data_IF_724068434992
#
_entry.id   IF_724068434992
#
_cell.length_a   1.000
_cell.length_b   1.000
_cell.length_c   1.000
_cell.angle_alpha   90.00
_cell.angle_beta   90.00
_cell.angle_gamma   90.00
#
_symmetry.space_group_name_H-M   'P 1'
#
loop_
_entity.id
_entity.type
_entity.pdbx_description
1 polymer ?
#
# COMPACT_ATOMS: atom_id res chain seq x y z
N UNK A 1 -71.37 -46.62 49.22
CA UNK A 1 -70.77 -45.90 50.21
C UNK A 1 -69.44 -46.15 50.54
N UNK A 2 -68.92 -47.74 50.61
CA UNK A 2 -67.84 -48.17 50.92
C UNK A 2 -66.51 -48.11 49.92
N UNK A 3 -67.17 -48.36 48.93
CA UNK A 3 -65.77 -48.29 47.81
C UNK A 3 -65.27 -47.39 47.88
N UNK A 4 -65.40 -45.98 48.04
CA UNK A 4 -64.46 -44.57 48.19
C UNK A 4 -63.70 -44.66 49.27
N UNK A 5 -64.11 -45.11 50.10
CA UNK A 5 -63.55 -44.57 52.24
C UNK A 5 -62.36 -46.11 51.99
N UNK A 6 -62.09 -46.61 51.27
CA UNK A 6 -61.44 -47.93 51.36
C UNK A 6 -60.12 -47.35 50.15
N UNK A 7 -60.05 -46.50 48.87
CA UNK A 7 -59.32 -46.37 48.24
C UNK A 7 -58.72 -44.97 48.83
N UNK A 8 -59.33 -43.98 50.10
CA UNK A 8 -58.94 -42.61 50.13
C UNK A 8 -57.82 -42.79 51.77
N UNK A 9 -58.10 -44.16 51.81
CA UNK A 9 -57.19 -45.19 53.17
C UNK A 9 -55.97 -45.28 52.61
N UNK A 10 -56.07 -45.85 51.57
CA UNK A 10 -55.05 -46.30 51.07
C UNK A 10 -53.84 -45.30 50.49
N UNK A 11 -54.42 -44.56 49.27
CA UNK A 11 -54.49 -43.44 49.14
C UNK A 11 -53.38 -42.61 49.97
N UNK A 12 -53.77 -42.18 51.41
CA UNK A 12 -53.09 -41.91 52.65
C UNK A 12 -51.85 -42.52 53.20
N UNK A 13 -51.99 -43.81 53.28
CA UNK A 13 -50.96 -44.39 53.56
C UNK A 13 -49.74 -44.76 52.78
N UNK A 14 -50.26 -44.49 51.55
CA UNK A 14 -48.69 -44.45 50.47
C UNK A 14 -48.87 -43.24 50.29
N UNK A 15 -48.85 -42.50 50.58
CA UNK A 15 -48.92 -40.70 50.52
C UNK A 15 -47.89 -40.87 52.40
N UNK A 16 -48.46 -41.26 53.51
CA UNK A 16 -47.31 -41.23 54.50
C UNK A 16 -45.95 -41.89 54.03
N UNK A 17 -46.18 -43.28 53.42
CA UNK A 17 -44.96 -43.90 53.34
C UNK A 17 -44.01 -43.20 52.34
N UNK A 18 -44.42 -42.06 51.48
CA UNK A 18 -43.64 -41.22 50.77
C UNK A 18 -42.96 -40.84 51.37
N UNK A 19 -43.77 -39.73 52.04
CA UNK A 19 -43.50 -38.74 53.69
C UNK A 19 -41.93 -39.24 53.79
N UNK A 20 -42.33 -40.33 54.67
CA UNK A 20 -41.58 -40.93 55.59
C UNK A 20 -40.22 -41.72 54.43
N UNK A 21 -39.91 -41.46 53.54
CA UNK A 21 -39.43 -42.05 52.87
C UNK A 21 -38.35 -41.30 52.09
N UNK A 22 -39.33 -39.59 51.74
CA UNK A 22 -38.52 -38.79 51.81
C UNK A 22 -37.57 -38.00 52.45
N UNK A 23 -37.64 -38.06 53.95
CA UNK A 23 -37.11 -37.33 54.81
C UNK A 23 -35.53 -37.96 54.94
N UNK A 24 -35.41 -38.93 54.32
CA UNK A 24 -33.58 -39.55 54.79
C UNK A 24 -32.84 -39.31 53.73
N UNK A 25 -32.69 -38.61 53.22
CA UNK A 25 -31.63 -37.81 51.56
C UNK A 25 -31.58 -35.89 52.26
N UNK A 26 -31.38 -36.50 53.69
CA UNK A 26 -30.16 -34.79 53.54
C UNK A 26 -29.04 -35.54 53.65
N UNK A 27 -28.08 -35.50 52.38
CA UNK A 27 -26.91 -35.90 52.11
C UNK A 27 -26.44 -35.02 53.08
N UNK A 28 -25.13 -35.01 53.41
CA UNK A 28 -24.59 -34.36 54.33
C UNK A 28 -23.50 -33.76 53.19
N UNK A 29 -22.95 -32.81 53.13
CA UNK A 29 -22.44 -31.88 51.88
C UNK A 29 -20.96 -32.11 52.61
N UNK A 30 -20.76 -32.87 50.99
CA UNK A 30 -18.86 -33.31 50.85
C UNK A 30 -17.86 -32.58 51.43
N UNK A 31 -16.68 -33.40 52.04
CA UNK A 31 -16.05 -32.70 52.64
C UNK A 31 -15.07 -32.17 51.81
N UNK A 32 -14.78 -30.45 51.85
CA UNK A 32 -13.90 -29.71 50.49
C UNK A 32 -12.44 -29.82 51.00
N UNK A 33 -11.55 -30.20 50.69
CA UNK A 33 -10.15 -29.98 50.69
C UNK A 33 -9.37 -28.91 49.31
N UNK A 34 -9.05 -28.24 49.47
CA UNK A 34 -8.24 -27.19 48.62
C UNK A 34 -7.01 -27.58 48.86
N UNK A 35 -5.98 -27.82 47.34
CA UNK A 35 -5.08 -27.43 47.13
C UNK A 35 -4.81 -26.55 45.77
N UNK A 36 -3.47 -26.21 45.79
CA UNK A 36 -2.79 -25.51 44.58
C UNK A 36 -2.19 -26.46 44.03
N UNK A 37 -2.28 -26.31 42.09
CA UNK A 37 -1.97 -26.96 41.68
C UNK A 37 -0.67 -27.03 41.46
N UNK A 38 0.42 -27.65 40.77
CA UNK A 38 2.25 -27.86 41.17
C UNK A 38 2.56 -28.27 42.34
N UNK A 39 1.69 -28.26 43.50
CA UNK A 39 2.32 -28.79 44.87
C UNK A 39 2.93 -30.26 45.11
N UNK A 40 4.10 -29.96 45.87
CA UNK A 40 4.89 -31.17 45.77
C UNK A 40 4.29 -32.38 46.13
N UNK A 41 4.56 -33.61 45.56
CA UNK A 41 4.00 -34.72 46.73
C UNK A 41 4.68 -34.84 47.79
N UNK A 42 3.73 -35.51 48.42
CA UNK A 42 3.64 -35.95 50.10
C UNK A 42 3.14 -34.48 51.05
N UNK A 43 2.44 -33.87 49.97
CA UNK A 43 1.87 -32.37 51.15
C UNK A 43 0.84 -32.82 51.99
N UNK A 44 0.71 -32.44 53.25
CA UNK A 44 -0.23 -32.41 53.83
C UNK A 44 -1.62 -31.56 53.47
N UNK A 45 -2.37 -32.70 53.12
CA UNK A 45 -3.89 -31.90 52.71
C UNK A 45 -4.81 -31.51 54.00
N UNK A 46 -4.93 -32.74 54.26
CA UNK A 46 -6.37 -32.64 55.63
C UNK A 46 -5.78 -33.74 56.90
N UNK A 47 -6.66 -33.86 57.78
CA UNK A 47 -6.51 -35.05 58.68
C UNK A 47 -8.18 -35.91 59.01
N UNK A 48 -9.12 -36.77 57.53
CA UNK A 48 -9.36 -37.31 57.34
C UNK A 48 -10.26 -38.13 59.01
N UNK A 49 -9.54 -37.94 59.97
CA UNK A 49 -9.68 -38.74 60.93
C UNK A 49 -10.39 -38.00 61.79
N UNK A 50 -10.04 -36.87 62.08
CA UNK A 50 -10.33 -35.47 62.74
C UNK A 50 -11.62 -34.57 62.49
N UNK A 51 -11.60 -34.83 60.96
CA UNK A 51 -12.87 -33.91 59.89
C UNK A 51 -13.82 -35.16 60.21
N UNK A 52 -13.75 -36.25 60.36
CA UNK A 52 -14.80 -37.35 60.67
C UNK A 52 -15.52 -37.17 62.04
N UNK A 53 -14.40 -36.82 62.68
CA UNK A 53 -14.24 -36.83 64.21
C UNK A 53 -14.29 -38.69 65.05
N UNK A 54 -13.45 -39.09 64.27
CA UNK A 54 -13.19 -40.39 64.65
C UNK A 54 -11.73 -40.31 65.51
N UNK A 55 -11.24 -41.22 66.00
CA UNK A 55 -10.27 -41.61 67.46
C UNK A 55 -9.27 -42.25 66.32
N UNK A 56 -7.73 -42.06 67.21
CA UNK A 56 -6.86 -41.94 66.26
C UNK A 56 -7.03 -43.23 66.09
N UNK A 57 -6.29 -44.16 65.12
CA UNK A 57 -6.41 -45.15 64.83
C UNK A 57 -7.42 -46.30 64.38
N UNK A 58 -8.79 -45.17 63.83
CA UNK A 58 -9.98 -45.91 63.90
C UNK A 58 -10.55 -46.26 62.25
N UNK A 59 -9.33 -45.34 61.84
CA UNK A 59 -9.97 -45.25 60.58
C UNK A 59 -8.87 -46.73 59.74
N UNK A 60 -7.93 -47.19 60.72
CA UNK A 60 -7.29 -48.54 60.34
C UNK A 60 -7.98 -49.36 60.50
N UNK A 61 -8.13 -49.38 61.93
CA UNK A 61 -9.71 -50.38 62.67
C UNK A 61 -10.17 -51.15 61.94
N UNK A 62 -11.09 -49.86 60.96
CA UNK A 62 -12.31 -49.63 60.39
C UNK A 62 -12.11 -50.42 58.70
N UNK A 63 -10.57 -50.52 58.36
CA UNK A 63 -10.09 -50.55 57.06
C UNK A 63 -10.75 -50.02 56.15
N UNK A 64 -10.04 -48.66 56.28
CA UNK A 64 -10.23 -47.43 55.57
C UNK A 64 -9.63 -47.31 54.09
N UNK A 65 -10.46 -47.12 53.11
CA UNK A 65 -9.57 -46.96 51.96
C UNK A 65 -10.12 -45.67 50.98
N UNK A 66 -9.30 -44.92 50.21
CA UNK A 66 -10.19 -43.97 49.02
C UNK A 66 -10.68 -44.73 47.74
N UNK A 67 -11.36 -43.98 47.62
CA UNK A 67 -12.24 -44.71 46.29
C UNK A 67 -12.84 -44.06 45.23
N UNK A 68 -12.00 -43.53 44.28
CA UNK A 68 -12.59 -42.65 43.41
C UNK A 68 -12.33 -43.17 41.73
N UNK A 69 -12.78 -42.73 40.81
CA UNK A 69 -13.04 -43.34 39.80
C UNK A 69 -11.74 -42.38 38.71
N UNK A 70 -11.03 -41.21 38.99
CA UNK A 70 -10.68 -40.28 38.53
C UNK A 70 -9.37 -39.96 39.04
N UNK A 71 -9.24 -40.22 40.49
CA UNK A 71 -8.29 -39.48 41.36
C UNK A 71 -7.59 -40.76 42.29
N UNK A 72 -7.63 -42.14 42.10
CA UNK A 72 -6.83 -43.07 42.90
C UNK A 72 -5.42 -42.63 42.69
N UNK A 73 -4.77 -42.34 42.29
CA UNK A 73 -3.35 -42.31 42.65
C UNK A 73 -3.01 -40.91 42.82
N UNK A 74 -3.33 -39.69 42.81
CA UNK A 74 -3.56 -38.28 43.23
C UNK A 74 -3.63 -38.24 44.99
N UNK A 75 -4.51 -39.16 45.27
CA UNK A 75 -4.77 -39.02 47.16
C UNK A 75 -3.54 -40.20 47.76
N UNK A 76 -2.79 -40.12 49.04
CA UNK A 76 -2.83 -41.15 49.58
C UNK A 76 -3.03 -40.71 51.36
N UNK A 77 -3.75 -41.87 51.51
CA UNK A 77 -3.82 -41.71 52.51
C UNK A 77 -3.30 -42.82 54.07
N UNK A 78 -2.90 -41.77 55.13
CA UNK A 78 -2.27 -42.73 56.06
C UNK A 78 -3.04 -43.35 57.02
N UNK A 79 -3.93 -44.44 56.96
CA UNK A 79 -4.85 -44.97 58.27
C UNK A 79 -4.51 -44.98 59.37
N UNK A 80 -3.56 -45.24 59.98
CA UNK A 80 -3.02 -45.04 61.41
C UNK A 80 -2.94 -43.50 61.51
N UNK A 81 -2.34 -42.71 61.54
CA UNK A 81 -2.50 -41.22 61.88
C UNK A 81 -4.14 -40.06 60.86
N UNK A 82 -4.82 -40.96 60.02
CA UNK A 82 -5.68 -39.86 59.18
C UNK A 82 -5.04 -39.18 58.81
N UNK A 83 -4.26 -38.79 58.26
CA UNK A 83 -3.42 -37.47 56.96
C UNK A 83 -3.70 -38.26 55.77
N UNK A 84 -4.59 -37.13 55.42
CA UNK A 84 -4.71 -37.41 53.61
C UNK A 84 -3.18 -36.41 53.11
N UNK A 85 -2.56 -36.93 51.93
CA UNK A 85 -1.47 -36.43 51.70
C UNK A 85 -1.62 -36.54 50.24
N UNK A 86 -1.23 -35.47 49.12
CA UNK A 86 -0.95 -35.83 48.13
C UNK A 86 0.57 -36.29 47.81
N UNK A 87 0.00 -37.56 46.27
CA UNK A 87 0.56 -38.59 46.08
C UNK A 87 1.33 -38.11 45.03
N UNK A 88 0.74 -37.75 43.83
CA UNK A 88 1.46 -36.77 42.19
C UNK A 88 1.01 -35.37 42.60
N UNK A 89 2.09 -34.61 41.88
CA UNK A 89 1.85 -33.16 41.53
C UNK A 89 0.50 -32.85 40.40
N UNK A 90 -0.28 -32.20 40.92
CA UNK A 90 -1.47 -32.07 40.05
C UNK A 90 -1.22 -31.07 38.88
N UNK A 91 -1.65 -31.21 37.90
CA UNK A 91 -1.58 -30.23 36.52
C UNK A 91 -3.47 -30.08 36.09
N UNK A 92 -3.60 -28.92 36.72
CA UNK A 92 -5.04 -28.63 36.67
C UNK A 92 -5.47 -28.68 35.34
N UNK A 93 -4.56 -27.65 34.51
CA UNK A 93 -4.74 -28.24 32.77
C UNK A 93 -5.33 -29.22 31.65
N UNK A 94 -4.42 -29.99 32.41
CA UNK A 94 -4.26 -31.96 32.04
C UNK A 94 -5.72 -32.22 32.70
N UNK A 95 -5.97 -31.91 34.09
CA UNK A 95 -7.54 -32.93 34.66
C UNK A 95 -8.88 -31.76 34.03
N UNK A 96 -8.48 -30.68 34.50
CA UNK A 96 -10.02 -30.16 34.54
C UNK A 96 -10.04 -29.20 33.04
N UNK A 97 -9.05 -28.91 32.19
CA UNK A 97 -8.67 -28.15 31.17
C UNK A 97 -9.45 -26.53 31.37
N UNK A 98 -10.38 -26.13 31.08
CA UNK A 98 -11.03 -24.75 31.16
C UNK A 98 -12.02 -24.64 32.17
N UNK A 99 -12.53 -25.81 32.59
CA UNK A 99 -13.31 -26.07 33.57
C UNK A 99 -13.36 -25.17 34.76
N UNK A 100 -13.67 -24.46 35.22
CA UNK A 100 -13.65 -23.58 36.80
C UNK A 100 -15.14 -23.79 37.78
N UNK A 101 -15.26 -24.24 38.83
CA UNK A 101 -14.23 -24.73 39.89
C UNK A 101 -13.76 -26.59 38.84
N UNK A 102 -12.15 -26.44 39.27
CA UNK A 102 -11.52 -27.84 38.76
C UNK A 102 -11.93 -28.72 40.39
N UNK A 103 -12.89 -29.12 40.24
CA UNK A 103 -12.80 -30.53 41.37
C UNK A 103 -13.65 -31.78 41.15
N UNK A 104 -12.08 -32.59 41.75
CA UNK A 104 -12.04 -33.94 41.63
C UNK A 104 -12.65 -34.52 42.91
N UNK A 105 -13.95 -35.28 42.69
CA UNK A 105 -14.85 -35.93 43.25
C UNK A 105 -13.78 -37.33 44.12
N UNK A 106 -13.72 -37.56 45.10
CA UNK A 106 -13.35 -38.76 46.02
C UNK A 106 -13.98 -39.50 46.74
N UNK A 107 -13.82 -40.47 47.62
CA UNK A 107 -14.72 -41.02 48.67
C UNK A 107 -14.26 -41.93 49.32
N UNK A 108 -14.20 -42.25 50.84
CA UNK A 108 -13.74 -42.65 51.90
C UNK A 108 -14.48 -43.71 52.33
N UNK A 109 -13.68 -44.84 52.17
CA UNK A 109 -14.43 -46.12 52.24
C UNK A 109 -13.99 -46.50 53.96
N UNK A 110 -15.76 -47.00 54.54
CA UNK A 110 -14.99 -47.66 55.81
C UNK A 110 -15.22 -48.95 55.75
N UNK A 111 -14.91 -50.47 56.00
CA UNK A 111 -15.86 -51.59 55.55
C UNK A 111 -16.45 -51.90 57.18
N UNK A 112 -15.74 -51.45 58.25
CA UNK A 112 -16.47 -52.42 59.48
C UNK A 112 -16.78 -51.20 60.25
N UNK A 113 -17.94 -50.67 61.16
CA UNK A 113 -19.51 -50.72 59.71
C UNK A 113 -18.73 -50.25 58.42
N UNK A 114 -19.83 -50.94 57.37
CA UNK A 114 -19.69 -50.24 56.25
C UNK A 114 -20.31 -49.02 55.89
N UNK A 115 -19.50 -48.01 55.99
CA UNK A 115 -19.87 -46.54 55.18
C UNK A 115 -18.79 -45.61 54.11
N UNK A 116 -19.39 -44.84 54.21
CA UNK A 116 -19.32 -44.46 52.57
C UNK A 116 -19.21 -42.75 52.94
N UNK A 117 -17.93 -41.76 52.95
CA UNK A 117 -17.99 -40.66 52.95
C UNK A 117 -17.55 -39.96 52.00
N UNK A 118 -18.41 -39.08 50.82
CA UNK A 118 -18.15 -37.88 50.13
C UNK A 118 -17.29 -37.17 50.42
N UNK A 119 -16.01 -36.64 49.07
CA UNK A 119 -15.47 -35.49 49.65
C UNK A 119 -15.09 -34.81 48.32
N UNK A 120 -14.57 -33.70 48.17
CA UNK A 120 -14.40 -32.86 46.88
C UNK A 120 -12.63 -32.66 47.21
N UNK A 121 -11.61 -32.48 46.29
CA UNK A 121 -10.85 -32.26 46.23
C UNK A 121 -10.61 -30.89 45.14
N UNK A 122 -10.53 -29.86 45.53
CA UNK A 122 -10.69 -28.69 44.57
C UNK A 122 -9.45 -27.90 44.38
N UNK A 123 -8.96 -28.30 43.16
CA UNK A 123 -7.66 -27.65 42.40
C UNK A 123 -7.88 -26.69 42.53
N UNK A 124 -6.56 -25.27 43.24
CA UNK A 124 -6.78 -24.10 42.32
C UNK A 124 -5.71 -23.77 41.86
N UNK A 125 -5.73 -23.12 40.74
CA UNK A 125 -5.31 -22.53 39.52
C UNK A 125 -4.16 -21.89 40.27
N UNK A 126 -2.53 -21.72 39.30
CA UNK A 126 -2.13 -20.88 39.85
C UNK A 126 -1.09 -20.60 38.43
N UNK A 127 -0.63 -19.23 38.25
CA UNK A 127 -0.12 -18.43 37.12
C UNK A 127 0.82 -19.14 36.55
N UNK A 128 1.14 -20.58 35.75
CA UNK A 128 2.15 -20.91 35.51
C UNK A 128 2.10 -21.21 33.94
N UNK A 129 1.34 -20.85 32.84
CA UNK A 129 0.96 -20.62 31.67
C UNK A 129 1.48 -19.10 31.26
N UNK A 130 1.57 -18.92 30.09
CA UNK A 130 1.73 -17.73 29.69
C UNK A 130 0.76 -17.19 28.17
N UNK A 131 0.21 -16.13 28.15
CA UNK A 131 -0.84 -15.96 26.50
C UNK A 131 0.33 -16.35 25.92
N UNK A 132 -0.24 -17.43 24.43
CA UNK A 132 0.59 -17.78 23.68
C UNK A 132 -0.65 -17.40 22.21
N UNK A 133 0.35 -16.34 21.13
CA UNK A 133 -0.41 -16.32 19.98
C UNK A 133 -0.46 -17.35 19.25
N UNK A 134 -0.60 -17.81 18.11
CA UNK A 134 -1.11 -19.12 17.37
C UNK A 134 0.01 -18.58 16.06
N UNK A 135 -0.09 -17.49 15.67
CA UNK A 135 0.64 -17.24 14.65
C UNK A 135 1.85 -16.30 15.13
N UNK A 136 3.19 -15.96 14.64
CA UNK A 136 4.17 -15.36 15.06
C UNK A 136 3.64 -13.89 14.65
N UNK A 137 3.10 -13.70 13.28
CA UNK A 137 3.13 -12.66 12.25
C UNK A 137 2.11 -12.43 12.08
N UNK A 138 1.22 -11.88 12.41
CA UNK A 138 -0.47 -11.29 11.61
C UNK A 138 -0.42 -10.21 10.82
N UNK A 139 -0.59 -10.28 9.46
CA UNK A 139 -0.49 -9.27 8.01
C UNK A 139 -1.97 -8.42 8.12
N UNK A 140 -1.83 -7.16 8.02
CA UNK A 140 -3.11 -6.52 7.64
C UNK A 140 -2.48 -5.71 6.43
N UNK A 141 -3.17 -5.83 5.28
CA UNK A 141 -3.48 -5.11 4.25
C UNK A 141 -4.61 -4.00 4.01
N UNK A 142 -4.15 -2.60 4.24
CA UNK A 142 -5.31 -1.62 4.69
C UNK A 142 -4.94 -0.49 3.23
N UNK A 143 -5.60 -0.40 2.81
CA UNK A 143 -5.65 0.79 1.72
C UNK A 143 -5.44 2.10 2.41
N UNK A 144 -4.46 3.30 2.23
CA UNK A 144 -4.35 4.24 2.44
C UNK A 144 -5.01 5.38 2.39
N UNK A 145 -6.26 5.09 1.74
CA UNK A 145 -7.71 5.89 1.52
C UNK A 145 -8.54 5.26 2.73
N UNK A 146 -8.07 4.52 3.45
CA UNK A 146 -9.02 4.12 4.80
C UNK A 146 -8.87 5.47 6.03
N UNK A 147 -10.41 5.23 6.34
CA UNK A 147 -10.51 6.86 6.88
C UNK A 147 -10.18 6.51 8.18
N UNK A 148 -9.70 7.25 9.41
CA UNK A 148 -9.49 7.39 10.67
C UNK A 148 -10.92 7.08 11.67
N UNK A 149 -10.53 5.89 12.31
CA UNK A 149 -11.62 5.27 13.33
C UNK A 149 -12.13 3.88 12.51
N UNK A 150 -11.02 3.64 11.46
CA UNK A 150 -11.47 2.19 11.00
C UNK A 150 -10.72 1.52 11.81
N UNK A 151 -11.39 -0.08 12.08
CA UNK A 151 -11.16 -1.07 13.07
C UNK A 151 -10.91 -2.33 12.14
N UNK A 152 -9.97 -3.47 12.72
CA UNK A 152 -9.30 -4.23 12.44
C UNK A 152 -9.37 -5.45 13.64
N UNK A 153 -10.07 -6.57 13.73
CA UNK A 153 -10.01 -7.31 14.80
C UNK A 153 -8.26 -8.01 14.09
N UNK A 154 -8.26 -8.37 15.68
CA UNK A 154 -6.82 -9.21 15.46
C UNK A 154 -7.17 -10.64 16.47
N UNK A 155 -6.05 -11.77 16.00
CA UNK A 155 -6.29 -12.86 16.53
C UNK A 155 -5.89 -12.45 17.80
N UNK A 156 -6.63 -13.29 18.62
CA UNK A 156 -6.73 -13.80 20.35
C UNK A 156 -6.00 -14.14 20.35
N UNK A 157 -4.59 -14.24 21.70
CA UNK A 157 -3.94 -15.10 22.32
C UNK A 157 -4.66 -16.11 23.41
N UNK A 158 -4.26 -17.23 23.53
CA UNK A 158 -4.53 -17.87 24.15
C UNK A 158 -4.08 -18.00 25.65
N UNK A 159 -4.97 -18.67 26.37
CA UNK A 159 -3.92 -18.63 28.16
C UNK A 159 -4.71 -19.58 28.27
N UNK A 160 -4.22 -20.68 28.75
CA UNK A 160 -4.44 -21.98 29.47
C UNK A 160 -4.85 -22.01 31.10
N UNK A 161 -4.48 -21.05 31.69
CA UNK A 161 -5.03 -20.76 33.31
C UNK A 161 -6.72 -20.04 33.09
N UNK A 162 -7.10 -19.80 33.86
CA UNK A 162 -8.08 -19.63 34.45
C UNK A 162 -8.32 -18.59 35.54
N UNK A 163 -9.52 -18.40 35.36
CA UNK A 163 -10.38 -16.96 36.55
C UNK A 163 -9.01 -15.70 36.43
N UNK A 164 -9.24 -15.14 37.15
CA UNK A 164 -8.18 -14.16 37.60
C UNK A 164 -6.69 -14.32 36.60
N UNK A 165 -5.82 -15.48 36.32
CA UNK A 165 -4.86 -15.83 35.62
C UNK A 165 -4.48 -15.91 34.21
N UNK A 166 -5.75 -15.58 33.80
CA UNK A 166 -6.08 -16.08 32.11
C UNK A 166 -5.81 -14.51 31.81
N UNK A 167 -6.16 -14.85 30.38
CA UNK A 167 -6.07 -13.61 29.74
C UNK A 167 -6.56 -12.55 29.68
N UNK A 168 -6.21 -11.29 29.96
CA UNK A 168 -7.02 -9.72 30.69
C UNK A 168 -6.81 -8.40 29.72
N UNK A 169 -5.33 -8.41 29.04
CA UNK A 169 -5.51 -6.99 28.16
C UNK A 169 -4.59 -7.47 27.14
N UNK A 170 -4.70 -6.64 26.56
CA UNK A 170 -3.58 -6.10 25.18
C UNK A 170 -3.07 -4.57 25.26
N UNK A 171 -2.16 -4.86 24.53
CA UNK A 171 -0.79 -3.65 24.38
C UNK A 171 -0.10 -3.86 23.22
N UNK A 172 0.29 -2.92 22.01
CA UNK A 172 1.14 -2.22 21.31
C UNK A 172 1.70 -1.42 21.21
N UNK A 173 2.98 -1.74 20.93
CA UNK A 173 3.99 -0.71 20.59
C UNK A 173 3.93 0.57 20.31
N UNK A 174 4.96 1.28 21.07
CA UNK A 174 4.27 2.97 20.59
C UNK A 174 4.61 3.38 18.82
N UNK A 175 3.54 3.75 18.95
CA UNK A 175 3.12 4.56 17.30
C UNK A 175 2.13 5.29 17.56
N UNK A 176 1.99 6.39 15.87
CA UNK A 176 1.54 7.30 15.79
C UNK A 176 -0.05 7.20 15.09
N UNK A 177 -0.18 5.90 14.48
CA UNK A 177 -1.25 5.74 13.54
C UNK A 177 -2.67 4.68 14.23
N UNK A 178 -1.87 4.04 14.87
CA UNK A 178 -2.71 3.11 15.30
C UNK A 178 -2.61 2.98 17.18
N UNK A 179 -3.97 2.44 17.24
CA UNK A 179 -4.13 2.39 19.19
C UNK A 179 -5.01 1.13 18.90
N UNK A 180 -4.99 0.77 20.31
CA UNK A 180 -6.15 -0.54 20.67
C UNK A 180 -6.54 -0.19 21.22
N UNK A 181 -7.85 -0.96 21.12
CA UNK A 181 -9.41 -1.29 22.07
C UNK A 181 -9.09 -2.88 22.03
N UNK A 182 -9.63 -2.86 23.88
CA UNK A 182 -9.79 -4.53 24.53
C UNK A 182 -11.21 -4.26 24.44
N UNK A 183 -11.55 -5.59 24.30
CA UNK A 183 -13.15 -5.64 24.49
C UNK A 183 -13.09 -7.31 25.32
N UNK A 184 -13.61 -7.24 26.20
CA UNK A 184 -14.58 -8.20 27.15
C UNK A 184 -15.66 -8.42 26.47
N UNK A 185 -16.53 -9.71 26.26
CA UNK A 185 -17.48 -10.52 26.37
C UNK A 185 -18.58 -10.73 27.40
N UNK A 186 -17.34 -10.75 28.22
CA UNK A 186 -18.06 -10.98 29.97
C UNK A 186 -18.30 -12.51 29.93
N UNK A 187 -18.04 -13.33 29.10
CA UNK A 187 -17.62 -14.70 29.38
C UNK A 187 -16.66 -15.24 29.79
N UNK A 188 -15.52 -14.12 29.53
CA UNK A 188 -13.86 -14.29 29.91
C UNK A 188 -13.12 -14.61 28.82
N UNK A 189 -13.69 -14.26 27.86
CA UNK A 189 -13.31 -14.16 26.07
C UNK A 189 -12.77 -12.70 26.35
N UNK A 190 -11.13 -12.61 26.14
CA UNK A 190 -10.89 -11.04 25.66
C UNK A 190 -9.99 -10.61 24.38
N UNK A 191 -10.68 -10.32 22.97
CA UNK A 191 -10.58 -10.03 22.11
C UNK A 191 -9.84 -8.48 22.13
N UNK A 192 -9.44 -8.06 21.13
CA UNK A 192 -8.68 -6.85 20.53
C UNK A 192 -8.86 -6.51 19.13
N UNK A 193 -9.16 -5.14 18.72
CA UNK A 193 -9.21 -4.47 17.71
C UNK A 193 -8.15 -3.25 17.17
N UNK A 194 -7.39 -3.24 16.37
CA UNK A 194 -7.03 -2.38 15.98
C UNK A 194 -7.45 -1.03 15.44
N UNK A 195 -7.25 -0.14 16.02
CA UNK A 195 -8.08 1.09 15.71
C UNK A 195 -7.17 2.23 15.00
N UNK A 196 -7.28 2.83 13.28
CA UNK A 196 -6.53 3.93 13.12
C UNK A 196 -7.43 5.04 13.44
N UNK A 197 -5.71 5.87 14.04
CA UNK A 197 -6.28 6.93 14.33
C UNK A 197 -5.56 8.03 13.01
N UNK A 198 -4.83 7.90 12.99
CA UNK A 198 -4.32 8.76 11.62
C UNK A 198 -4.00 8.48 10.29
N UNK A 199 -4.72 8.97 9.15
CA UNK A 199 -4.49 8.88 7.66
C UNK A 199 -3.03 8.05 7.56
N UNK A 200 -3.30 7.12 6.44
CA UNK A 200 -2.24 6.41 5.95
C UNK A 200 -1.67 7.24 4.46
N UNK A 201 -0.59 7.24 4.53
CA UNK A 201 0.03 7.60 2.73
C UNK A 201 1.21 6.56 2.73
N UNK A 202 1.31 5.58 1.18
CA UNK A 202 1.85 4.56 1.32
C UNK A 202 3.13 5.07 0.58
N UNK A 203 3.32 6.97 -0.28
CA UNK A 203 4.30 7.26 -0.20
C UNK A 203 5.62 7.58 0.76
N UNK A 204 4.85 8.47 1.82
CA UNK A 204 5.88 8.44 3.06
C UNK A 204 5.70 6.87 3.53
N UNK A 205 5.11 5.94 4.37
CA UNK A 205 5.03 4.56 4.66
C UNK A 205 4.30 3.72 4.12
N UNK A 206 5.45 2.99 3.54
CA UNK A 206 4.48 2.05 2.86
C UNK A 206 4.33 0.40 3.81
N UNK A 207 4.98 0.21 4.91
CA UNK A 207 4.67 -0.59 5.75
C UNK A 207 5.33 -0.23 7.44
N UNK A 208 4.36 -0.58 8.10
CA UNK A 208 4.32 -0.67 9.35
C UNK A 208 4.41 -2.13 10.41
N UNK A 209 5.20 -2.03 11.33
CA UNK A 209 5.36 -2.90 12.32
C UNK A 209 5.12 -3.02 14.06
N UNK A 210 4.37 -3.56 14.23
CA UNK A 210 3.71 -3.36 15.58
C UNK A 210 4.01 -4.45 16.01
N UNK A 211 4.23 -4.27 17.61
CA UNK A 211 4.20 -5.53 18.34
C UNK A 211 3.23 -5.75 19.08
N UNK A 212 2.23 -6.65 18.80
CA UNK A 212 1.00 -7.01 20.01
C UNK A 212 1.55 -7.73 21.23
N UNK A 213 1.28 -7.55 22.31
CA UNK A 213 1.86 -7.86 23.47
C UNK A 213 -0.05 -8.15 24.30
N UNK A 214 0.31 -9.61 24.66
CA UNK A 214 -1.19 -10.49 25.32
C UNK A 214 -0.63 -9.97 26.80
N UNK A 215 -1.21 -10.14 27.98
CA UNK A 215 -1.53 -10.10 29.26
C UNK A 215 -2.05 -10.77 30.14
N UNK A 216 -1.67 -11.84 30.88
CA UNK A 216 -2.60 -12.26 32.15
C UNK A 216 -2.90 -11.12 33.26
N UNK A 217 -3.77 -11.28 33.62
CA UNK A 217 -4.17 -11.05 35.10
C UNK A 217 -3.74 -11.50 36.38
N UNK A 218 -2.53 -12.62 36.00
CA UNK A 218 -1.92 -13.76 37.55
C UNK A 218 -0.82 -12.56 37.77
N UNK A 219 -0.44 -12.63 39.10
CA UNK A 219 0.75 -12.53 40.06
C UNK A 219 1.77 -13.43 40.16
N UNK A 220 2.72 -12.76 39.60
CA UNK A 220 3.26 -12.06 38.78
C UNK A 220 2.82 -12.00 37.28
N UNK A 221 2.67 -10.84 36.62
CA UNK A 221 1.65 -11.16 35.22
C UNK A 221 2.73 -11.53 34.20
N UNK A 222 1.98 -12.83 33.48
CA UNK A 222 3.15 -13.55 32.05
C UNK A 222 2.33 -12.63 31.26
N UNK A 223 2.81 -12.89 30.07
CA UNK A 223 2.56 -12.38 28.63
C UNK A 223 3.47 -13.12 27.42
N UNK A 224 2.43 -13.13 26.33
CA UNK A 224 2.96 -13.26 25.17
C UNK A 224 3.00 -12.20 24.03
N UNK A 225 3.93 -12.52 23.06
CA UNK A 225 3.75 -11.31 21.86
C UNK A 225 3.70 -11.95 20.63
N UNK A 226 3.07 -11.03 19.67
CA UNK A 226 3.10 -11.72 18.31
C UNK A 226 3.46 -9.76 17.45
N UNK A 227 3.83 -10.06 16.06
CA UNK A 227 4.38 -9.16 15.51
C UNK A 227 2.98 -8.84 14.46
N UNK A 228 2.52 -7.34 14.03
CA UNK A 228 1.40 -6.80 13.10
C UNK A 228 2.34 -6.38 12.11
N UNK A 229 2.22 -6.71 11.22
CA UNK A 229 2.88 -6.78 9.94
C UNK A 229 1.60 -5.44 9.02
N UNK A 230 1.62 -4.30 8.98
CA UNK A 230 0.90 -3.50 8.40
C UNK A 230 1.47 -3.12 6.97
N UNK A 231 0.48 -3.64 5.75
CA UNK A 231 1.40 -2.91 4.41
C UNK A 231 0.19 -2.36 4.30
N UNK A 232 0.29 -1.13 3.75
CA UNK A 232 -0.60 0.06 2.99
C UNK A 232 -0.31 0.03 1.70
N UNK A 233 -1.63 -0.36 1.47
CA UNK A 233 -2.11 -0.57 -0.35
C UNK A 233 -2.52 0.92 -1.50
N UNK A 234 -1.88 0.44 -1.77
CA UNK A 234 -1.92 1.83 -3.11
C UNK A 234 -3.03 2.28 -3.36
N UNK A 235 -3.39 3.56 -3.91
CA UNK A 235 -4.66 4.05 -4.38
C UNK A 235 -4.09 5.13 -5.26
N UNK A 236 -4.96 5.44 -6.84
CA UNK A 236 -4.06 6.17 -7.51
C UNK A 236 -4.61 7.68 -7.31
N UNK A 237 -3.61 7.86 -6.37
CA UNK A 237 -3.76 9.57 -5.75
C UNK A 237 -2.44 10.64 -6.19
N UNK A 238 -1.60 10.26 -6.56
CA UNK A 238 -0.46 10.89 -7.14
C UNK A 238 -0.66 11.01 -8.85
N UNK A 239 -0.36 12.29 -9.19
CA UNK A 239 -0.35 12.67 -10.76
C UNK A 239 1.09 12.75 -11.13
N UNK A 240 1.27 12.03 -12.71
CA UNK A 240 1.96 12.17 -13.24
C UNK A 240 3.22 13.22 -13.09
N UNK A 241 3.92 13.72 -12.72
CA UNK A 241 4.67 15.09 -12.98
C UNK A 241 5.77 14.96 -13.85
N UNK A 242 5.99 15.91 -14.20
CA UNK A 242 7.16 15.94 -15.69
C UNK A 242 8.10 16.83 -14.97
N UNK A 243 9.37 16.30 -14.83
CA UNK A 243 10.92 16.88 -14.86
C UNK A 243 10.77 18.55 -15.09
N UNK A 244 10.54 18.82 -16.40
CA UNK A 244 10.74 19.64 -16.72
C UNK A 244 8.73 20.58 -17.13
N UNK A 245 8.34 21.92 -17.21
CA UNK A 245 7.42 21.89 -17.58
C UNK A 245 7.42 22.80 -18.29
N UNK A 246 8.35 23.14 -19.53
CA UNK A 246 8.80 23.67 -20.16
C UNK A 246 9.85 23.26 -21.15
N UNK A 247 10.22 22.37 -22.31
CA UNK A 247 11.21 22.57 -23.19
C UNK A 247 11.29 23.39 -24.35
N UNK A 248 12.48 23.47 -24.61
CA UNK A 248 12.77 24.62 -25.68
C UNK A 248 14.10 23.25 -26.21
N UNK A 249 13.66 23.57 -27.36
CA UNK A 249 15.09 22.70 -28.74
C UNK A 249 14.72 23.57 -29.84
N UNK A 250 15.96 23.76 -30.29
CA UNK A 250 16.27 23.93 -31.71
C UNK A 250 16.64 22.76 -32.72
N UNK A 251 15.75 22.87 -33.60
CA UNK A 251 15.92 21.58 -34.66
C UNK A 251 16.54 22.60 -36.37
N UNK A 252 17.17 21.78 -36.58
CA UNK A 252 17.71 22.52 -37.90
C UNK A 252 16.61 21.77 -39.05
N UNK A 253 16.15 22.97 -40.21
CA UNK A 253 15.03 22.25 -41.12
C UNK A 253 15.10 21.11 -42.08
N UNK A 254 16.74 20.50 -41.94
CA UNK A 254 17.29 19.49 -42.92
C UNK A 254 17.78 18.53 -42.00
N UNK A 255 16.84 18.71 -40.69
CA UNK A 255 17.23 17.37 -39.72
C UNK A 255 16.58 15.77 -40.55
N UNK A 256 17.42 15.06 -40.83
CA UNK A 256 16.64 13.47 -40.83
C UNK A 256 15.38 13.36 -40.68
N UNK A 257 14.45 12.60 -41.03
CA UNK A 257 13.24 11.70 -41.07
C UNK A 257 13.61 11.03 -40.04
N UNK A 258 12.99 10.84 -38.41
CA UNK A 258 13.32 9.85 -37.40
C UNK A 258 14.36 10.47 -36.38
N UNK A 259 14.96 11.85 -36.51
CA UNK A 259 16.05 12.40 -35.49
C UNK A 259 15.27 12.16 -34.18
N UNK A 260 16.00 11.96 -33.23
CA UNK A 260 15.34 12.18 -31.47
C UNK A 260 15.26 13.88 -31.50
N UNK A 261 14.62 14.36 -31.26
CA UNK A 261 14.11 15.85 -30.71
C UNK A 261 14.57 16.22 -29.70
N UNK A 262 13.78 15.74 -28.77
CA UNK A 262 13.80 15.24 -26.89
C UNK A 262 13.28 14.25 -26.44
N UNK A 263 13.85 14.19 -25.42
CA UNK A 263 12.99 13.24 -24.52
C UNK A 263 12.37 13.83 -23.28
N UNK A 264 11.14 13.90 -23.03
CA UNK A 264 10.16 14.27 -22.08
C UNK A 264 10.33 12.83 -20.65
N UNK A 265 10.01 13.67 -19.59
CA UNK A 265 10.19 12.77 -18.63
C UNK A 265 8.99 12.86 -17.55
N UNK A 266 8.46 12.12 -17.50
CA UNK A 266 7.84 12.27 -16.16
C UNK A 266 8.00 11.17 -15.12
N UNK A 267 7.36 11.44 -13.70
CA UNK A 267 7.89 10.36 -12.75
C UNK A 267 6.11 10.49 -11.92
N UNK A 268 5.74 9.63 -11.54
CA UNK A 268 4.91 9.20 -10.59
C UNK A 268 5.34 8.35 -9.52
N UNK A 269 4.43 9.05 -8.20
CA UNK A 269 4.64 8.20 -6.66
C UNK A 269 3.94 6.99 -6.30
N UNK A 270 3.14 6.49 -7.15
CA UNK A 270 2.44 5.47 -7.19
C UNK A 270 3.05 4.40 -7.64
N UNK A 271 2.43 2.98 -7.30
CA UNK A 271 3.51 2.02 -7.55
C UNK A 271 2.19 0.80 -8.56
N UNK A 272 2.98 -0.11 -9.38
CA UNK A 272 2.16 -0.98 -10.07
C UNK A 272 1.73 -0.28 -11.25
N UNK A 273 0.48 -0.54 -11.57
CA UNK A 273 -0.40 0.14 -13.04
C UNK A 273 -0.52 1.42 -12.84
N UNK A 274 -0.83 1.83 -11.19
CA UNK A 274 -1.19 3.08 -11.16
C UNK A 274 0.21 4.61 -11.51
N UNK A 275 1.59 3.90 -10.90
CA UNK A 275 2.77 4.02 -11.70
C UNK A 275 3.10 3.76 -12.63
N UNK A 276 2.56 3.28 -13.83
CA UNK A 276 3.11 3.40 -15.18
C UNK A 276 2.63 4.23 -15.76
N UNK A 277 3.33 4.60 -16.69
CA UNK A 277 3.03 6.69 -17.28
C UNK A 277 3.04 6.16 -19.07
N UNK A 278 2.05 6.65 -19.93
CA UNK A 278 2.06 6.53 -20.62
C UNK A 278 2.11 8.34 -21.58
N UNK A 279 2.83 8.13 -22.35
CA UNK A 279 3.18 9.74 -23.59
C UNK A 279 2.52 9.72 -24.38
N UNK A 280 1.58 10.66 -24.24
CA UNK A 280 0.60 11.28 -25.87
C UNK A 280 0.83 12.57 -26.05
N UNK A 281 0.33 13.14 -27.19
CA UNK A 281 -0.06 14.60 -27.60
C UNK A 281 -1.95 14.87 -26.67
N UNK A 282 -1.60 16.29 -25.79
CA UNK A 282 -2.79 16.12 -25.36
C UNK A 282 -3.79 17.00 -26.34
N UNK A 283 -3.12 17.41 -26.83
CA UNK A 283 -3.58 18.56 -28.20
C UNK A 283 -3.16 18.60 -29.61
N UNK A 284 -2.79 17.81 -29.92
CA UNK A 284 -2.31 17.76 -31.58
C UNK A 284 -3.45 18.02 -32.87
N UNK A 285 -2.91 18.98 -33.69
CA UNK A 285 -3.11 19.36 -34.70
C UNK A 285 -2.97 18.13 -36.02
N UNK A 286 -3.67 18.18 -36.76
CA UNK A 286 -3.15 17.36 -38.19
C UNK A 286 -1.85 17.29 -38.69
N UNK A 287 -1.64 18.74 -38.70
CA UNK A 287 -0.10 18.80 -39.33
C UNK A 287 1.05 18.61 -37.97
N UNK A 288 0.80 18.52 -36.83
CA UNK A 288 1.44 18.20 -35.44
C UNK A 288 1.99 16.43 -35.68
N UNK A 289 0.87 15.82 -35.83
CA UNK A 289 0.65 14.44 -35.82
C UNK A 289 1.44 13.59 -37.76
N UNK A 290 1.35 15.00 -38.31
CA UNK A 290 2.04 14.64 -39.21
C UNK A 290 3.66 14.75 -39.44
N UNK A 291 3.83 15.62 -38.29
CA UNK A 291 5.57 16.17 -38.49
C UNK A 291 6.38 15.36 -37.41
N UNK A 292 5.22 15.17 -36.31
CA UNK A 292 6.43 14.84 -35.06
C UNK A 292 5.43 13.35 -34.21
N UNK A 293 6.42 12.14 -33.80
CA UNK A 293 5.83 11.21 -33.13
C UNK A 293 6.21 11.41 -31.49
N UNK A 294 5.38 10.67 -31.21
CA UNK A 294 6.02 10.30 -29.43
C UNK A 294 6.15 8.90 -29.20
N UNK A 295 7.39 8.55 -28.88
CA UNK A 295 7.05 6.83 -27.82
C UNK A 295 6.64 7.17 -26.65
N UNK A 296 5.30 6.26 -26.82
CA UNK A 296 4.44 6.19 -25.73
C UNK A 296 4.86 5.46 -24.07
N UNK A 297 6.19 5.34 -24.03
CA UNK A 297 7.09 4.42 -23.21
C UNK A 297 7.80 5.43 -22.42
N UNK A 298 8.74 5.46 -23.73
CA UNK A 298 10.22 6.12 -23.40
C UNK A 298 10.07 7.80 -23.90
N UNK A 299 8.93 8.26 -24.07
CA UNK A 299 8.97 10.47 -24.27
C UNK A 299 10.03 11.00 -25.05
N UNK A 300 10.30 9.75 -25.64
CA UNK A 300 11.11 10.34 -26.91
C UNK A 300 10.18 10.91 -27.82
N UNK A 301 10.53 12.41 -28.53
CA UNK A 301 9.88 12.65 -29.28
C UNK A 301 10.73 12.99 -31.02
N UNK A 302 10.24 12.35 -31.70
CA UNK A 302 10.88 12.13 -32.92
C UNK A 302 10.13 12.65 -33.80
N UNK A 303 11.56 13.70 -34.95
CA UNK A 303 10.38 13.74 -36.39
C UNK A 303 9.86 12.59 -37.19
N UNK A 304 8.92 12.76 -37.83
CA UNK A 304 8.31 12.17 -38.88
C UNK A 304 7.65 12.64 -40.36
N UNK A 305 8.19 13.72 -40.58
CA UNK A 305 8.34 14.70 -42.08
C UNK A 305 9.17 15.59 -41.61
N UNK A 306 9.70 15.97 -43.00
CA UNK A 306 10.74 17.10 -43.10
C UNK A 306 9.79 18.54 -42.16
N UNK A 307 10.93 19.06 -41.94
CA UNK A 307 10.78 20.64 -41.25
C UNK A 307 10.71 21.22 -42.70
N UNK A 308 10.40 22.85 -42.86
CA UNK A 308 10.37 23.75 -43.64
C UNK A 308 10.10 25.06 -43.00
N UNK A 309 11.34 26.12 -42.49
CA UNK A 309 11.41 27.07 -41.87
C UNK A 309 11.09 27.90 -42.25
N UNK A 310 10.50 28.68 -44.02
CA UNK A 310 9.90 28.94 -44.14
C UNK A 310 8.21 29.09 -44.49
N UNK A 311 8.10 28.08 -44.24
CA UNK A 311 6.86 28.03 -43.90
C UNK A 311 6.24 27.85 -42.53
N UNK A 312 7.20 27.12 -41.33
CA UNK A 312 6.82 26.87 -40.20
C UNK A 312 8.16 27.20 -39.05
N UNK A 313 8.24 28.15 -38.68
CA UNK A 313 9.36 28.91 -37.80
C UNK A 313 9.59 28.16 -36.28
N UNK A 314 8.19 27.60 -35.68
CA UNK A 314 7.94 27.45 -34.42
C UNK A 314 6.71 26.40 -34.75
N UNK A 315 6.83 25.40 -33.52
CA UNK A 315 5.82 24.41 -33.09
C UNK A 315 5.58 24.31 -31.77
N UNK A 316 4.74 24.62 -30.97
CA UNK A 316 4.31 24.17 -29.96
C UNK A 316 3.47 23.01 -29.27
N UNK A 317 3.95 22.19 -28.85
CA UNK A 317 3.20 20.49 -28.67
C UNK A 317 3.10 20.55 -27.17
N UNK A 318 1.78 20.16 -26.87
CA UNK A 318 1.30 19.77 -25.45
C UNK A 318 1.74 18.69 -25.51
N UNK A 319 2.20 18.23 -24.65
CA UNK A 319 2.58 16.49 -24.24
C UNK A 319 1.89 16.11 -22.95
N UNK A 320 0.88 14.95 -22.89
CA UNK A 320 0.64 14.48 -21.66
C UNK A 320 1.15 13.16 -21.57
N UNK A 321 1.48 12.73 -19.61
CA UNK A 321 1.86 11.83 -19.21
C UNK A 321 0.50 11.43 -18.24
N UNK A 322 -0.01 10.31 -18.73
CA UNK A 322 -0.94 9.38 -17.95
C UNK A 322 -0.29 8.23 -17.67
N UNK A 323 -1.47 7.83 -16.13
CA UNK A 323 -1.08 6.81 -15.48
C UNK A 323 -1.51 6.09 -15.73
N UNK A 324 -1.75 4.61 -15.41
CA UNK A 324 -2.95 3.35 -15.64
C UNK A 324 -4.24 3.47 -14.35
N UNK A 325 -4.31 4.43 -13.91
CA UNK A 325 -5.61 4.67 -12.74
C UNK A 325 -6.59 6.01 -13.41
N UNK A 326 -6.10 7.02 -14.86
CA UNK A 326 -6.25 7.51 -15.11
C UNK A 326 -5.97 8.95 -14.73
N UNK A 327 -5.02 9.34 -13.97
CA UNK A 327 -4.95 10.51 -13.64
C UNK A 327 -3.43 10.81 -14.95
N UNK A 328 -3.47 12.39 -15.02
CA UNK A 328 -2.67 12.70 -15.87
C UNK A 328 -2.11 14.00 -15.29
N UNK A 329 -0.49 14.58 -15.83
CA UNK A 329 0.37 15.89 -15.65
C UNK A 329 0.37 16.20 -17.37
N UNK A 330 1.14 17.50 -17.54
CA UNK A 330 1.38 18.40 -19.13
C UNK A 330 2.46 18.69 -18.60
N UNK A 331 3.22 18.98 -19.86
CA UNK A 331 4.09 19.90 -20.42
C UNK A 331 4.10 20.13 -21.56
N UNK A 332 4.93 21.19 -21.96
CA UNK A 332 4.63 21.84 -23.58
C UNK A 332 6.73 21.66 -23.75
N UNK A 333 6.03 21.55 -25.16
CA UNK A 333 8.02 21.52 -25.58
C UNK A 333 7.45 22.15 -26.73
N UNK A 334 8.41 23.29 -27.12
CA UNK A 334 8.66 24.44 -28.22
C UNK A 334 9.91 24.25 -29.12
N UNK A 335 9.50 23.71 -30.45
CA UNK A 335 10.10 22.92 -31.31
C UNK A 335 10.89 24.76 -32.42
N UNK A 336 12.10 25.24 -32.18
CA UNK A 336 11.92 26.17 -32.63
C UNK A 336 12.83 25.92 -33.93
N UNK A 337 12.61 25.79 -35.10
CA UNK A 337 12.86 25.32 -36.95
C UNK A 337 13.87 26.18 -36.66
N UNK A 338 15.99 26.41 -37.27
CA UNK A 338 16.64 26.84 -37.43
C UNK A 338 16.75 26.72 -38.83
N UNK A 339 16.72 27.67 -39.43
CA UNK A 339 17.52 28.15 -41.05
C UNK A 339 18.23 27.95 -41.40
N UNK A 340 18.62 27.15 -42.85
CA UNK A 340 19.81 26.43 -43.36
C UNK A 340 19.53 27.12 -45.08
N UNK A 341 20.07 27.58 -45.40
CA UNK A 341 20.92 28.35 -46.97
C UNK A 341 20.40 26.74 -47.99
N UNK A 342 19.06 26.93 -48.30
CA UNK A 342 18.84 26.03 -48.94
C UNK A 342 17.93 26.09 -50.25
N UNK A 343 17.29 27.66 -50.18
CA UNK A 343 17.31 28.18 -51.16
C UNK A 343 17.70 29.23 -51.91
N UNK A 344 17.68 29.02 -53.43
CA UNK A 344 18.88 29.60 -54.08
C UNK A 344 18.03 31.38 -54.69
N UNK A 345 18.68 32.11 -54.71
CA UNK A 345 18.10 33.78 -54.84
C UNK A 345 17.37 33.91 -56.47
N UNK A 346 16.09 34.57 -56.13
CA UNK A 346 15.41 34.45 -57.41
C UNK A 346 15.33 35.91 -57.85
N UNK A 347 15.62 36.19 -59.41
CA UNK A 347 15.55 37.50 -59.79
C UNK A 347 14.32 37.84 -60.39
N UNK A 348 13.44 38.92 -59.98
CA UNK A 348 12.31 39.08 -60.38
C UNK A 348 12.70 40.38 -61.15
N UNK A 349 11.77 40.48 -63.01
CA UNK A 349 12.21 41.34 -63.78
C UNK A 349 10.99 42.52 -63.59
N UNK A 350 11.41 43.61 -63.35
CA UNK A 350 10.34 44.68 -62.94
C UNK A 350 9.90 45.54 -64.82
N UNK A 351 11.17 45.88 -64.94
CA UNK A 351 11.11 46.40 -66.51
C UNK A 351 12.13 46.28 -67.33
N UNK A 352 12.13 46.06 -68.81
CA UNK A 352 12.99 45.65 -69.34
C UNK A 352 12.91 47.16 -70.49
N UNK A 353 14.07 47.95 -70.90
CA UNK A 353 13.74 48.49 -72.03
C UNK A 353 14.93 48.23 -73.27
N UNK A 354 14.25 47.95 -74.24
CA UNK A 354 15.00 47.40 -75.41
C UNK A 354 14.23 47.75 -76.70
N UNK A 355 14.58 48.33 -77.73
CA UNK A 355 15.70 48.66 -77.70
C UNK A 355 16.02 49.78 -77.17
N UNK A 356 17.77 50.56 -77.25
CA UNK A 356 18.32 51.55 -76.98
C UNK A 356 18.57 52.31 -78.23
N UNK A 357 17.93 53.82 -77.91
CA UNK A 357 18.57 54.37 -79.38
C UNK A 357 20.23 54.96 -79.00
N UNK A 358 21.02 54.79 -79.81
CA UNK A 358 22.62 55.27 -79.67
C UNK A 358 22.73 56.71 -79.07
N UNK A 359 23.69 56.74 -78.60
CA UNK A 359 24.16 58.18 -78.22
C UNK A 359 23.38 58.47 -77.35
N UNK A 360 22.47 57.78 -76.48
CA UNK A 360 21.75 58.37 -75.13
C UNK A 360 22.48 58.47 -74.38
N UNK A 361 21.85 59.83 -73.35
CA UNK A 361 22.64 59.93 -72.00
C UNK A 361 22.20 58.84 -71.07
N UNK A 362 22.83 58.72 -69.97
CA UNK A 362 22.13 57.55 -69.17
C UNK A 362 20.62 57.22 -69.22
N UNK A 363 20.53 55.65 -69.24
CA UNK A 363 19.47 55.31 -69.84
C UNK A 363 19.41 54.16 -68.38
N UNK A 364 17.77 54.48 -68.32
CA UNK A 364 17.20 52.58 -67.83
C UNK A 364 17.29 51.36 -68.64
N UNK A 365 18.13 50.36 -68.37
CA UNK A 365 18.03 49.28 -68.99
C UNK A 365 17.08 48.72 -68.49
N UNK A 366 16.74 48.25 -67.18
CA UNK A 366 16.38 47.19 -66.65
C UNK A 366 16.29 47.76 -64.94
N UNK A 367 14.97 47.50 -64.50
CA UNK A 367 14.90 47.70 -63.21
C UNK A 367 14.60 46.19 -62.87
N UNK A 368 14.81 45.58 -61.94
CA UNK A 368 14.70 44.43 -61.35
C UNK A 368 14.96 44.12 -59.73
N UNK A 369 14.16 43.36 -59.16
CA UNK A 369 14.08 42.68 -57.77
C UNK A 369 15.21 41.59 -57.80
N UNK A 370 16.10 41.29 -56.75
CA UNK A 370 16.31 39.84 -55.93
C UNK A 370 15.98 39.67 -54.75
N UNK A 371 15.31 38.88 -54.49
CA UNK A 371 14.76 37.79 -53.48
C UNK A 371 15.41 36.70 -53.02
N UNK A 372 15.72 36.34 -51.87
CA UNK A 372 16.10 35.10 -51.10
C UNK A 372 14.56 35.01 -50.25
N UNK A 373 14.60 33.29 -49.77
CA UNK A 373 13.29 33.25 -49.53
C UNK A 373 13.89 32.53 -47.70
N UNK A 374 15.49 32.04 -47.74
CA UNK A 374 15.96 32.21 -46.28
C UNK A 374 16.24 33.46 -45.65
N UNK A 375 16.38 33.04 -44.21
CA UNK A 375 16.46 34.36 -43.04
C UNK A 375 18.02 34.54 -42.83
N UNK A 376 17.84 35.79 -42.59
CA UNK A 376 19.33 36.51 -41.56
C UNK A 376 20.23 36.73 -42.76
N UNK A 377 21.25 35.82 -42.25
CA UNK A 377 22.48 35.46 -43.06
C UNK A 377 22.40 35.33 -44.21
N UNK A 378 21.70 34.09 -44.36
CA UNK A 378 21.14 33.05 -45.61
C UNK A 378 20.92 33.78 -46.12
N UNK A 379 20.01 35.26 -46.13
CA UNK A 379 19.35 35.47 -47.42
C UNK A 379 20.25 37.06 -47.72
N UNK A 380 21.07 37.13 -47.52
CA UNK A 380 22.35 37.91 -47.80
C UNK A 380 22.88 37.62 -49.60
N UNK A 381 22.75 38.72 -50.09
CA UNK A 381 22.58 38.40 -51.51
C UNK A 381 23.98 39.44 -52.30
N UNK A 382 24.66 39.24 -53.01
CA UNK A 382 25.60 39.93 -53.71
C UNK A 382 24.96 40.18 -55.97
N UNK A 383 24.65 40.86 -55.98
CA UNK A 383 24.34 40.98 -57.74
C UNK A 383 25.48 41.83 -58.34
N UNK A 384 25.95 41.00 -59.32
CA UNK A 384 27.12 41.29 -60.38
C UNK A 384 26.21 41.00 -61.96
N UNK A 385 27.15 41.80 -62.53
CA UNK A 385 27.07 41.95 -64.15
C UNK A 385 28.42 41.66 -64.66
N UNK A 386 28.79 41.34 -66.45
CA UNK A 386 29.82 41.24 -66.50
C UNK A 386 31.03 42.11 -66.67
N UNK A 387 31.83 42.12 -66.29
CA UNK A 387 32.77 43.25 -66.41
C UNK A 387 32.89 43.39 -67.90
N UNK A 388 33.75 44.82 -68.05
CA UNK A 388 34.05 45.25 -69.35
C UNK A 388 32.93 46.07 -70.51
N UNK A 389 31.76 45.66 -69.85
CA UNK A 389 30.10 46.05 -69.94
C UNK A 389 30.01 47.75 -70.46
N UNK A 390 29.67 48.64 -70.96
CA UNK A 390 29.05 50.02 -71.13
C UNK A 390 27.96 49.98 -70.13
N UNK A 391 27.98 49.27 -69.32
CA UNK A 391 26.39 48.98 -68.07
C UNK A 391 26.93 49.09 -66.67
N UNK A 392 26.10 49.26 -66.19
CA UNK A 392 26.63 49.69 -64.49
C UNK A 392 25.27 49.18 -63.29
N UNK A 393 25.57 48.12 -62.76
CA UNK A 393 24.53 48.09 -61.43
C UNK A 393 24.61 49.18 -60.14
N UNK A 394 23.29 49.84 -60.72
CA UNK A 394 22.60 50.77 -59.46
C UNK A 394 22.04 50.59 -58.27
N UNK A 395 22.63 50.02 -56.99
CA UNK A 395 21.61 49.32 -55.99
C UNK A 395 20.37 50.85 -55.63
N UNK A 396 19.29 50.06 -55.55
CA UNK A 396 18.17 50.97 -55.14
C UNK A 396 17.64 50.38 -53.23
N UNK A 397 16.71 50.83 -53.09
CA UNK A 397 16.12 50.61 -51.76
C UNK A 397 15.67 49.41 -51.85
N UNK A 398 16.04 47.96 -50.61
CA UNK A 398 15.81 46.77 -50.42
C UNK A 398 15.33 45.76 -51.67
N UNK A 399 17.14 45.81 -52.07
CA UNK A 399 17.31 44.50 -53.27
C UNK A 399 16.64 44.88 -54.11
N UNK A 400 16.11 46.08 -54.78
CA UNK A 400 16.19 46.39 -55.57
C UNK A 400 17.23 47.10 -56.79
N UNK A 401 17.39 46.73 -57.69
CA UNK A 401 18.94 46.88 -58.52
C UNK A 401 18.05 47.55 -59.99
N UNK A 402 18.76 48.65 -60.38
CA UNK A 402 18.86 49.49 -61.75
C UNK A 402 19.88 49.30 -62.56
N UNK A 403 19.70 48.54 -63.62
CA UNK A 403 20.94 48.31 -64.91
C UNK A 403 20.61 50.00 -65.82
N UNK A 404 21.97 50.56 -65.78
CA UNK A 404 21.61 52.00 -66.51
C UNK A 404 22.85 51.52 -67.51
N UNK A 405 23.10 52.45 -68.80
CA UNK A 405 24.02 52.65 -69.52
C UNK A 405 25.24 53.63 -68.85
N UNK A 406 26.24 52.96 -68.46
CA UNK A 406 27.27 53.92 -68.36
C UNK A 406 27.93 54.95 -68.77
N UNK A 407 28.17 55.05 -70.43
CA UNK A 407 28.28 55.57 -71.45
C UNK A 407 27.41 55.57 -72.95
N UNK A 408 27.62 56.55 -73.50
CA UNK A 408 27.08 56.55 -74.94
C UNK A 408 27.38 55.19 -75.43
N UNK A 409 25.96 54.34 -76.23
CA UNK A 409 26.50 53.30 -77.52
C UNK A 409 26.56 53.68 -78.55
N UNK A 410 27.33 52.99 -79.24
CA UNK A 410 27.48 52.92 -80.60
C UNK A 410 27.35 51.57 -81.02
N UNK A 411 26.53 51.88 -82.02
CA UNK A 411 25.27 51.34 -82.89
C UNK A 411 26.60 50.15 -84.11
N UNK A 412 27.65 51.10 -84.26
CA UNK A 412 28.72 50.90 -85.62
C UNK A 412 29.66 50.08 -85.13
N UNK A 413 30.16 49.71 -83.85
CA UNK A 413 31.07 49.37 -83.07
C UNK A 413 30.38 48.02 -82.64
N UNK A 414 29.35 48.51 -81.61
CA UNK A 414 28.32 47.11 -81.29
C UNK A 414 26.86 47.35 -81.40
N UNK A 415 26.04 46.32 -82.42
CA UNK A 415 24.91 46.67 -82.36
C UNK A 415 24.21 45.82 -81.17
N UNK A 416 24.46 44.96 -80.54
CA UNK A 416 23.46 44.01 -79.47
C UNK A 416 24.62 43.40 -78.09
N UNK A 417 24.08 43.82 -77.55
CA UNK A 417 24.70 43.37 -75.64
C UNK A 417 23.77 42.14 -75.22
N UNK A 418 24.64 41.13 -74.92
CA UNK A 418 24.36 40.04 -74.14
C UNK A 418 24.68 40.31 -72.57
N UNK A 419 23.75 40.91 -71.60
CA UNK A 419 23.96 40.64 -70.48
C UNK A 419 23.55 40.16 -69.47
N UNK A 420 24.77 39.22 -68.78
CA UNK A 420 24.26 38.17 -67.72
C UNK A 420 24.59 38.86 -66.25
N UNK A 421 23.42 38.45 -65.99
CA UNK A 421 22.97 38.95 -64.16
C UNK A 421 23.44 37.91 -63.70
N UNK A 422 24.11 38.00 -62.75
CA UNK A 422 24.51 36.98 -61.43
C UNK A 422 24.41 37.57 -60.43
N UNK A 423 23.16 36.74 -59.80
CA UNK A 423 23.10 37.15 -57.75
C UNK A 423 23.82 35.66 -57.18
N UNK A 424 24.42 35.90 -56.37
CA UNK A 424 25.13 35.13 -55.40
C UNK A 424 24.71 35.13 -54.15
N UNK A 425 24.02 34.14 -53.24
CA UNK A 425 23.38 33.78 -52.38
C UNK A 425 25.37 33.93 -51.21
N UNK A 426 25.12 34.86 -50.34
CA UNK A 426 26.38 34.80 -49.11
C UNK A 426 25.99 33.90 -47.78
N UNK A 427 25.30 33.01 -47.85
CA UNK A 427 25.00 32.24 -46.43
C UNK A 427 25.78 31.14 -46.50
N UNK A 428 25.82 30.44 -45.49
CA UNK A 428 26.77 29.19 -45.34
C UNK A 428 25.80 27.94 -45.40
#
# INVERSE_FOLDING_TARGET
MEARVVHALQKRQVLLLCVFLGVSWAGAEPLRYFVAEETERGTFLANLAIDLGLGAGELSARGSRIVSDETTGFLLLNPLTGDLLLNEKLDREELCGPTEPCVLPFQLLLEKPFQIFRAELWVRDINDHSPVFLDREITLNILESTTPGATFLLESAQDSDVGINNLRNYTISSNVYFHINVHDDGEGNVYSELVLDKVLDREEVPELRLTLTALDGGSPPRSGTTLIHILVLDINDNIPEFVESLYKVQVPENSPVGSLIVTVSARDLDTGSNGEIVYAFFYATERTLKTFRINSTSGNLHLKAELNYEAIQTYTLTIQAKDGGGLSGKCTVVVHVTDINDNPPELLMSSLTSPIAENSPETVVAVFRIRDRDSGNNAKMVCSIQDHLPFVLKPSVENFYTLVTERPLDRESQAEYNITITVTDLGT
#
